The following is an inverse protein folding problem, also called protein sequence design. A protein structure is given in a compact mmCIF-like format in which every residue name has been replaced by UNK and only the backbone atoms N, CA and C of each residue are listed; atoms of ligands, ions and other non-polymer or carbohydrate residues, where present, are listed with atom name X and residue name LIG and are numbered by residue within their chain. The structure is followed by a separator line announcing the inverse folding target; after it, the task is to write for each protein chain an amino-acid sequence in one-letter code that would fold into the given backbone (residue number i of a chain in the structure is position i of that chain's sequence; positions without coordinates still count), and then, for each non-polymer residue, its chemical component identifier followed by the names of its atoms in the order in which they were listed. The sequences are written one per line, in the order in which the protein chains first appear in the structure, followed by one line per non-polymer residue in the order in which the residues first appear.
data_IF_992683869675
#
_entry.id   IF_992683869675
#
_cell.length_a   1.000
_cell.length_b   1.000
_cell.length_c   1.000
_cell.angle_alpha   90.00
_cell.angle_beta   90.00
_cell.angle_gamma   90.00
#
_symmetry.space_group_name_H-M   'P 1'
#
loop_
_entity.id
_entity.type
_entity.pdbx_description
1 polymer ?
#
# COMPACT_ATOMS: atom_id res chain seq x y z
N UNK A 1 17.01 -4.71 -12.97
CA UNK A 1 15.92 -3.73 -12.78
C UNK A 1 15.48 -4.98 -11.58
N UNK A 2 14.59 -4.44 -10.21
CA UNK A 2 14.08 -5.41 -9.71
C UNK A 2 14.58 -5.74 -8.17
N UNK A 3 15.68 -5.32 -8.05
CA UNK A 3 16.80 -5.60 -6.70
C UNK A 3 16.22 -4.49 -5.94
N UNK A 4 15.40 -4.45 -4.92
CA UNK A 4 14.89 -3.53 -4.22
C UNK A 4 16.15 -3.54 -2.95
N UNK A 5 16.35 -4.62 -2.67
CA UNK A 5 17.39 -4.25 -1.59
C UNK A 5 18.45 -3.77 -1.52
N UNK A 6 18.90 -3.64 -2.76
CA UNK A 6 20.15 -3.32 -2.94
C UNK A 6 19.85 -1.70 -2.70
N UNK A 7 18.63 -1.20 -3.49
CA UNK A 7 18.28 0.30 -4.08
C UNK A 7 18.16 0.81 -2.68
N UNK A 8 16.62 0.29 -1.67
CA UNK A 8 16.40 0.70 -0.67
C UNK A 8 16.91 0.80 0.33
N UNK A 9 17.82 -0.65 0.82
CA UNK A 9 17.91 -1.28 1.59
C UNK A 9 17.11 -2.19 2.30
N UNK A 10 17.82 -3.31 3.06
CA UNK A 10 17.43 -4.54 3.52
C UNK A 10 16.07 -4.59 4.33
N UNK A 11 15.13 -5.12 3.95
CA UNK A 11 13.44 -4.77 4.60
C UNK A 11 13.78 -6.06 6.24
N UNK A 12 13.69 -5.07 7.19
CA UNK A 12 13.48 -5.52 8.42
C UNK A 12 11.96 -5.58 8.80
N UNK A 13 11.92 -7.20 8.73
CA UNK A 13 10.46 -7.55 9.75
C UNK A 13 10.37 -7.25 11.36
N UNK A 14 9.22 -6.92 11.38
CA UNK A 14 9.23 -5.97 12.91
C UNK A 14 9.63 -4.58 12.99
N UNK A 15 9.97 -3.86 11.93
CA UNK A 15 10.22 -2.35 12.14
C UNK A 15 9.18 -1.68 11.63
N UNK A 16 7.77 -2.20 11.47
CA UNK A 16 6.78 -1.35 11.04
C UNK A 16 6.49 -1.23 9.59
N UNK A 17 5.32 -0.69 8.86
CA UNK A 17 5.62 0.02 7.20
C UNK A 17 6.38 0.55 6.88
N UNK A 18 7.41 0.36 5.82
CA UNK A 18 7.94 1.11 5.18
C UNK A 18 7.07 1.61 4.20
N UNK A 19 7.93 2.94 3.50
CA UNK A 19 7.24 3.57 2.19
C UNK A 19 8.41 3.81 1.68
N UNK A 20 8.52 2.81 0.20
CA UNK A 20 9.66 3.95 -0.74
C UNK A 20 8.92 4.02 -2.22
N UNK A 21 9.56 4.77 -3.00
CA UNK A 21 9.20 5.06 -4.11
C UNK A 21 10.89 4.55 -5.26
N UNK A 22 10.39 3.70 -6.05
CA UNK A 22 11.81 3.58 -7.23
C UNK A 22 11.36 3.91 -8.54
N UNK A 23 11.89 5.19 -8.99
CA UNK A 23 11.62 5.63 -10.15
C UNK A 23 11.97 4.79 -11.40
N UNK A 24 12.60 3.67 -11.54
CA UNK A 24 13.06 2.86 -11.85
C UNK A 24 12.75 1.19 -11.73
N UNK A 25 12.00 0.84 -11.57
CA UNK A 25 10.69 0.21 -11.37
C UNK A 25 9.26 0.06 -12.00
N UNK A 26 9.62 0.57 -13.39
CA UNK A 26 8.45 0.69 -14.22
C UNK A 26 7.11 -0.82 -13.76
N UNK A 27 5.31 -0.31 -13.69
CA UNK A 27 4.49 -0.44 -13.75
C UNK A 27 4.29 -1.78 -15.39
N UNK A 28 4.92 -1.30 -16.50
CA UNK A 28 4.09 -2.13 -17.43
C UNK A 28 5.41 -1.80 -18.36
N UNK A 29 4.78 -2.46 -19.74
CA UNK A 29 6.19 -2.23 -20.80
C UNK A 29 6.86 -4.05 -20.91
N UNK A 30 7.67 -3.78 -21.25
CA UNK A 30 9.14 -4.88 -21.64
C UNK A 30 9.90 -5.04 -20.35
N UNK A 31 10.02 -4.13 -19.27
CA UNK A 31 10.87 -4.08 -18.04
C UNK A 31 9.43 -3.51 -16.85
N UNK A 32 8.21 -3.73 -17.24
CA UNK A 32 7.29 -3.66 -16.25
C UNK A 32 7.35 -4.77 -15.24
N UNK A 33 6.87 -4.47 -13.98
CA UNK A 33 7.06 -5.30 -13.06
C UNK A 33 5.28 -6.33 -12.74
N UNK A 34 4.20 -6.08 -13.33
CA UNK A 34 2.88 -6.94 -13.38
C UNK A 34 3.22 -8.19 -13.95
N UNK A 35 2.53 -8.92 -13.23
CA UNK A 35 2.93 -10.31 -13.56
C UNK A 35 4.19 -11.08 -12.93
N UNK A 36 5.29 -10.47 -12.51
CA UNK A 36 6.23 -10.68 -11.91
C UNK A 36 5.57 -10.85 -10.64
N UNK A 37 7.10 -11.87 -9.39
CA UNK A 37 6.48 -11.69 -8.29
C UNK A 37 7.42 -10.89 -7.44
N UNK A 38 7.08 -10.38 -5.89
CA UNK A 38 7.73 -9.60 -5.27
C UNK A 38 8.22 -10.89 -4.23
N UNK A 39 9.56 -11.04 -3.94
CA UNK A 39 10.00 -12.11 -3.08
C UNK A 39 11.07 -11.42 -1.91
N UNK A 40 10.62 -12.45 -1.01
CA UNK A 40 11.65 -12.19 0.68
C UNK A 40 12.12 -13.18 0.84
N UNK A 41 13.52 -12.29 0.99
CA UNK A 41 14.61 -13.83 1.06
C UNK A 41 14.95 -13.81 2.72
N UNK A 42 15.76 -14.83 3.06
CA UNK A 42 16.05 -14.59 4.58
C UNK A 42 16.82 -13.90 5.39
N UNK A 43 17.40 -13.90 5.79
CA UNK A 43 18.05 -12.50 6.90
C UNK A 43 19.23 -12.90 5.94
N UNK A 44 20.30 -11.60 6.45
CA UNK A 44 21.17 -11.48 6.08
C UNK A 44 21.48 -11.24 4.22
N UNK A 45 20.20 -11.45 3.63
CA UNK A 45 20.48 -11.88 1.97
C UNK A 45 20.81 -13.17 1.82
N UNK A 46 20.28 -14.00 2.59
CA UNK A 46 20.54 -15.64 2.59
C UNK A 46 19.94 -15.87 1.47
N UNK A 47 20.46 -16.80 0.68
CA UNK A 47 19.74 -17.69 -0.57
C UNK A 47 17.86 -18.34 -0.13
N UNK A 48 17.78 -18.49 0.44
CA UNK A 48 16.30 -18.83 0.88
C UNK A 48 15.33 -17.95 0.65
N UNK A 49 14.46 -18.63 0.36
CA UNK A 49 12.95 -17.83 -0.15
C UNK A 49 12.02 -17.87 1.61
N UNK A 50 11.86 -17.07 1.57
CA UNK A 50 10.73 -16.89 3.24
C UNK A 50 9.46 -16.64 2.59
N UNK A 51 9.13 -15.86 1.78
CA UNK A 51 7.88 -15.49 1.70
C UNK A 51 7.86 -14.88 0.05
N UNK A 52 6.53 -15.25 -0.61
CA UNK A 52 6.65 -14.21 -2.37
C UNK A 52 5.30 -14.34 -2.41
N UNK A 53 4.76 -13.39 -3.69
CA UNK A 53 3.35 -13.11 -3.55
C UNK A 53 3.56 -12.46 -4.88
N UNK A 54 2.60 -12.69 -6.06
CA UNK A 54 2.52 -12.09 -7.65
C UNK A 54 2.14 -10.62 -7.72
N UNK A 55 2.65 -9.82 -8.36
CA UNK A 55 2.30 -8.43 -8.45
C UNK A 55 1.46 -8.79 -9.81
N UNK A 56 0.05 -8.50 -8.94
CA UNK A 56 -1.32 -8.09 -9.49
C UNK A 56 -1.73 -6.48 -10.17
N UNK A 57 -2.39 -6.37 -11.23
CA UNK A 57 -2.35 -4.86 -11.11
C UNK A 57 -3.97 -5.23 -10.59
N UNK A 58 -4.07 -3.94 -9.60
CA UNK A 58 -5.26 -3.38 -9.06
C UNK A 58 -6.28 -2.66 -10.05
N UNK A 59 -7.57 -3.61 -10.82
CA UNK A 59 -8.65 -3.53 -11.90
C UNK A 59 -9.46 -2.77 -10.96
N UNK A 60 -9.71 -1.25 -11.05
CA UNK A 60 -10.80 -0.79 -10.43
C UNK A 60 -11.12 -1.00 -8.96
N UNK A 61 -10.41 -0.30 -8.62
CA UNK A 61 -10.68 0.20 -7.26
C UNK A 61 -11.97 1.45 -7.05
N UNK A 62 -13.57 0.97 -7.46
CA UNK A 62 -13.57 2.16 -6.77
C UNK A 62 -13.78 2.81 -5.45
N UNK A 63 -12.77 3.94 -5.74
CA UNK A 63 -12.53 4.78 -4.25
C UNK A 63 -13.94 5.43 -3.51
N UNK A 64 -14.09 4.76 -2.27
CA UNK A 64 -14.96 6.56 -1.48
C UNK A 64 -13.83 7.43 -1.02
N UNK A 65 -14.62 8.41 -1.21
CA UNK A 65 -14.24 9.83 -1.31
C UNK A 65 -15.61 10.33 -0.09
N UNK A 66 -14.60 10.70 1.11
CA UNK A 66 -15.44 11.24 1.85
C UNK A 66 -14.60 12.73 2.34
N UNK A 67 -14.90 13.21 3.53
CA UNK A 67 -14.87 14.98 3.55
C UNK A 67 -14.76 15.07 5.34
N UNK A 68 -13.81 15.38 5.96
CA UNK A 68 -13.91 15.67 7.84
C UNK A 68 -13.44 17.46 7.48
N UNK A 69 -13.57 17.49 9.10
CA UNK A 69 -13.45 18.79 9.22
C UNK A 69 -11.88 18.67 9.77
N UNK A 70 -11.16 19.96 9.24
CA UNK A 70 -9.90 20.28 9.69
C UNK A 70 -9.14 18.89 10.69
N UNK A 71 -8.30 18.71 10.52
CA UNK A 71 -7.91 17.17 12.05
C UNK A 71 -6.01 17.35 11.02
N UNK A 72 -5.76 17.18 12.34
CA UNK A 72 -4.10 16.91 12.35
C UNK A 72 -4.62 15.00 11.60
N UNK A 73 -3.94 14.93 10.28
CA UNK A 73 -4.61 14.05 9.45
C UNK A 73 -2.99 13.16 9.41
N UNK A 74 -3.07 11.38 9.93
CA UNK A 74 -2.53 10.79 10.40
C UNK A 74 -3.05 9.93 9.10
N UNK A 75 -2.62 9.22 8.03
CA UNK A 75 -2.91 7.97 6.97
C UNK A 75 -3.01 6.72 7.95
N UNK A 76 -1.87 6.71 8.82
CA UNK A 76 -1.93 5.35 9.54
C UNK A 76 -2.97 4.88 10.70
N UNK A 77 -3.17 6.16 11.05
CA UNK A 77 -4.45 6.19 12.16
C UNK A 77 -5.54 6.21 11.45
N UNK A 78 -5.48 6.74 10.53
CA UNK A 78 -7.19 6.95 9.30
C UNK A 78 -7.35 5.37 9.22
N UNK A 79 -6.27 5.03 8.99
CA UNK A 79 -6.58 3.49 7.67
C UNK A 79 -7.12 2.36 8.93
N UNK A 80 -6.41 2.89 10.66
CA UNK A 80 -6.44 2.16 11.84
C UNK A 80 -8.21 2.09 11.96
N UNK A 81 -8.76 3.33 12.51
CA UNK A 81 -10.30 3.81 12.63
C UNK A 81 -11.00 3.27 11.49
N UNK A 82 -10.91 3.28 10.34
CA UNK A 82 -11.68 2.78 9.12
C UNK A 82 -11.72 1.43 9.22
N UNK A 83 -11.03 0.80 9.25
CA UNK A 83 -10.81 -0.79 9.13
C UNK A 83 -11.66 -0.96 10.55
N UNK A 84 -11.74 -0.54 11.59
CA UNK A 84 -12.24 -0.71 13.17
C UNK A 84 -14.05 -0.31 13.15
N UNK A 85 -14.09 0.55 11.94
CA UNK A 85 -15.25 1.15 12.08
C UNK A 85 -16.16 -0.05 11.04
N UNK A 86 -15.13 -0.61 10.06
CA UNK A 86 -16.04 -1.45 9.23
C UNK A 86 -15.43 -2.93 8.84
N UNK A 87 -15.11 -3.12 10.35
CA UNK A 87 -15.08 -4.48 10.92
C UNK A 87 -14.06 -5.61 9.93
N UNK A 88 -13.10 -4.81 9.19
CA UNK A 88 -11.79 -5.48 8.30
C UNK A 88 -10.49 -5.43 8.59
N UNK A 89 -9.75 -6.04 8.26
CA UNK A 89 -8.27 -5.53 8.51
C UNK A 89 -7.72 -4.53 7.67
N UNK A 90 -6.45 -3.70 8.72
CA UNK A 90 -6.30 -2.33 7.77
C UNK A 90 -5.29 -2.89 6.52
N UNK A 91 -5.45 -4.17 6.56
CA UNK A 91 -4.23 -4.42 5.17
C UNK A 91 -5.25 -4.00 4.21
N UNK A 92 -6.94 -4.34 4.14
CA UNK A 92 -7.53 -4.65 3.03
C UNK A 92 -8.30 -3.32 2.68
N UNK A 93 -7.89 -1.78 3.19
CA UNK A 93 -7.86 -0.65 3.00
C UNK A 93 -6.40 -0.10 2.99
N UNK A 94 -6.44 1.08 1.63
CA UNK A 94 -5.29 2.10 1.76
C UNK A 94 -6.10 3.46 1.40
N UNK A 95 -5.56 4.33 2.31
CA UNK A 95 -5.77 5.80 2.24
C UNK A 95 -4.86 6.73 1.39
N UNK A 96 -5.44 7.27 0.40
CA UNK A 96 -5.26 9.09 0.13
C UNK A 96 -5.53 9.89 0.21
N UNK A 97 -4.81 11.09 0.00
CA UNK A 97 -4.83 12.74 0.30
C UNK A 97 -5.37 12.72 -1.24
N UNK A 98 -6.79 13.74 -1.03
CA UNK A 98 -6.96 14.25 -2.04
C UNK A 98 -8.23 16.12 -1.69
N UNK A 99 -6.87 16.99 -1.97
CA UNK A 99 -6.84 18.09 -1.80
C UNK A 99 -7.90 18.69 -0.36
N UNK A 100 -6.73 19.55 0.20
CA UNK A 100 -7.31 20.32 1.42
C UNK A 100 -8.24 21.56 0.55
N UNK A 101 -9.43 21.76 1.11
CA UNK A 101 -10.25 23.40 1.03
C UNK A 101 -10.27 23.33 2.97
N UNK A 102 -9.64 25.28 2.49
CA UNK A 102 -9.18 25.98 4.17
C UNK A 102 -10.29 25.55 5.12
N UNK A 103 -10.81 24.69 5.33
CA UNK A 103 -11.83 24.30 6.45
C UNK A 103 -12.05 22.65 6.38
N UNK A 104 -11.95 21.95 5.22
CA UNK A 104 -12.52 20.50 4.95
C UNK A 104 -10.91 19.57 4.41
N UNK A 105 -11.11 18.40 4.55
CA UNK A 105 -9.72 17.47 3.83
C UNK A 105 -10.65 16.68 3.30
N UNK A 106 -10.67 16.31 2.19
CA UNK A 106 -11.13 15.23 1.15
C UNK A 106 -9.97 14.20 1.26
N UNK A 107 -10.75 12.48 1.70
CA UNK A 107 -9.51 11.79 1.40
C UNK A 107 -10.61 10.86 0.63
N UNK A 108 -9.56 10.05 -0.28
CA UNK A 108 -9.85 8.89 -1.18
C UNK A 108 -9.22 7.85 -0.16
N UNK A 109 -10.55 6.77 0.30
CA UNK A 109 -10.07 5.48 0.33
C UNK A 109 -10.24 4.30 -0.19
N UNK A 110 -9.72 3.66 -0.45
CA UNK A 110 -9.46 2.10 -1.46
C UNK A 110 -9.39 1.19 -0.60
N UNK A 111 -10.02 0.25 -1.69
CA UNK A 111 -10.27 -0.91 -0.91
C UNK A 111 -10.09 -2.06 -1.89
N UNK A 112 -8.91 -3.06 -1.30
CA UNK A 112 -7.95 -3.81 -1.94
C UNK A 112 -8.67 -5.55 -1.91
N UNK A 113 -8.72 -5.36 -0.47
CA UNK A 113 -9.66 -6.75 -0.27
C UNK A 113 -10.97 -6.95 0.05
N UNK A 114 -11.48 -6.37 0.04
CA UNK A 114 -12.84 -6.07 1.05
C UNK A 114 -14.30 -6.45 0.01
N UNK A 115 -14.48 -7.58 0.08
CA UNK A 115 -16.39 -7.89 -0.28
C UNK A 115 -17.00 -7.17 0.19
N UNK A 116 -17.54 -6.29 -0.34
CA UNK A 116 -19.02 -5.14 -0.18
C UNK A 116 -19.38 -6.17 -0.20
N UNK A 117 -20.69 -6.90 0.55
CA UNK A 117 -22.26 -7.22 0.42
C UNK A 117 -23.40 -6.24 0.24
N UNK A 118 -23.40 -6.77 -0.49
CA UNK A 118 -25.17 -5.34 -0.89
C UNK A 118 -26.43 -5.89 -0.91
#
# INVERSE_FOLDING_TARGET
LGDQSSKLGRYDIGSGRKFYTDMYLPLVGTYGVAGKSFVIHAANGGGPRVACADIIPVNKVTPLKMTFGDMNFDKSEMVTHLASALHTSPTNLAVSDATTNTDCMAVTVYFTDVKICA
#
